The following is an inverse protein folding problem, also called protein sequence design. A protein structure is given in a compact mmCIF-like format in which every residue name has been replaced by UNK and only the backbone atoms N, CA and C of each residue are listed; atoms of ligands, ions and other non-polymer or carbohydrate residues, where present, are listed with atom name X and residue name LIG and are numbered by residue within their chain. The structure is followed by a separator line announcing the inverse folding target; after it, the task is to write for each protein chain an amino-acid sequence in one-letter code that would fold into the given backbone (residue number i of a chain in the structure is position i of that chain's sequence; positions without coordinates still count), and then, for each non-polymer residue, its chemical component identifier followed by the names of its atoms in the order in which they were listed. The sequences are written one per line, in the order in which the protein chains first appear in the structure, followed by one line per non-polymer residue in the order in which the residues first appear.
data_IF_815903478295
#
_entry.id   IF_815903478295
#
_cell.length_a   1.000
_cell.length_b   1.000
_cell.length_c   1.000
_cell.angle_alpha   90.00
_cell.angle_beta   90.00
_cell.angle_gamma   90.00
#
_symmetry.space_group_name_H-M   'P 1'
#
loop_
_entity.id
_entity.type
_entity.pdbx_description
1 polymer ?
#
# COMPACT_ATOMS: atom_id res chain seq x y z
N UNK A 1 5.40 -1.98 -9.16
CA UNK A 1 6.36 -2.82 -10.30
C UNK A 1 6.49 -1.34 -11.09
N UNK A 2 7.75 -1.87 -11.74
CA UNK A 2 8.44 -0.54 -12.32
C UNK A 2 8.35 -0.99 -14.07
N UNK A 3 7.34 -1.34 -14.70
CA UNK A 3 7.37 -1.93 -15.87
C UNK A 3 8.09 -0.84 -17.19
N UNK A 4 9.11 -2.00 -18.02
CA UNK A 4 9.65 -1.30 -18.98
C UNK A 4 10.92 -0.52 -18.44
N UNK A 5 11.25 -0.54 -17.37
CA UNK A 5 12.30 -0.09 -16.89
C UNK A 5 13.89 -0.36 -17.21
N UNK A 6 14.76 1.00 -17.97
CA UNK A 6 15.56 0.16 -18.93
C UNK A 6 16.94 -0.54 -17.73
N UNK A 7 17.43 -1.73 -18.05
CA UNK A 7 18.28 -3.04 -17.61
C UNK A 7 18.90 -1.93 -16.86
N UNK A 8 19.84 -1.17 -17.27
CA UNK A 8 21.00 -0.53 -16.39
C UNK A 8 20.71 0.03 -15.10
N UNK A 9 19.33 0.70 -15.18
CA UNK A 9 18.68 1.29 -14.17
C UNK A 9 17.81 0.43 -13.31
N UNK A 10 18.79 -0.77 -13.09
CA UNK A 10 18.05 -1.72 -12.23
C UNK A 10 19.03 -2.07 -11.04
N UNK A 11 19.57 -0.85 -10.42
CA UNK A 11 20.17 -0.86 -9.55
C UNK A 11 19.53 0.08 -8.26
N UNK A 12 19.94 -0.44 -7.27
CA UNK A 12 19.72 0.01 -5.58
C UNK A 12 19.31 1.72 -5.81
N UNK A 13 20.27 2.43 -6.20
CA UNK A 13 20.48 3.91 -6.49
C UNK A 13 19.61 4.43 -7.36
N UNK A 14 18.86 3.89 -8.99
CA UNK A 14 18.13 4.78 -9.74
C UNK A 14 16.95 4.26 -9.06
N UNK A 15 16.92 3.23 -8.36
CA UNK A 15 15.20 2.38 -7.96
C UNK A 15 14.61 3.54 -6.98
N UNK A 16 15.74 3.63 -5.87
CA UNK A 16 15.20 4.13 -4.62
C UNK A 16 14.97 5.82 -4.83
N UNK A 17 15.77 6.96 -6.08
CA UNK A 17 15.55 7.70 -6.44
C UNK A 17 13.92 7.58 -7.12
N UNK A 18 13.40 6.65 -7.75
CA UNK A 18 12.22 6.84 -9.05
C UNK A 18 11.41 6.70 -6.92
N UNK A 19 11.12 5.49 -6.39
CA UNK A 19 10.08 5.66 -5.54
C UNK A 19 10.22 6.10 -4.25
N UNK A 20 11.38 7.17 -4.28
CA UNK A 20 11.51 7.69 -2.74
C UNK A 20 10.65 8.99 -3.22
N UNK A 21 10.34 9.27 -4.31
CA UNK A 21 8.76 10.15 -4.45
C UNK A 21 7.58 9.97 -4.07
N UNK A 22 7.34 8.73 -3.79
CA UNK A 22 5.97 7.57 -3.60
C UNK A 22 5.92 7.34 -2.35
N UNK A 23 7.28 6.87 -1.83
CA UNK A 23 6.94 6.08 -0.20
C UNK A 23 8.28 5.83 0.28
N UNK A 24 8.88 5.37 0.93
CA UNK A 24 10.09 4.82 1.65
C UNK A 24 10.75 3.41 1.11
N UNK A 25 11.21 3.42 0.17
CA UNK A 25 11.85 2.11 -0.60
C UNK A 25 12.15 1.13 0.92
N UNK A 26 11.96 -0.10 0.89
CA UNK A 26 12.50 -1.13 1.95
C UNK A 26 13.23 -2.27 1.36
N UNK A 27 13.00 -2.81 0.12
CA UNK A 27 13.83 -3.71 -0.09
C UNK A 27 13.84 -4.08 -1.54
N UNK A 28 14.40 -4.12 -2.37
CA UNK A 28 14.59 -4.75 -4.07
C UNK A 28 13.99 -6.74 -3.95
N UNK A 29 13.24 -6.34 -4.91
CA UNK A 29 12.54 -7.79 -5.05
C UNK A 29 14.39 -8.86 -5.53
N UNK A 30 13.81 -10.27 -5.12
CA UNK A 30 15.33 -11.26 -5.91
C UNK A 30 15.37 -11.32 -7.23
N UNK A 31 14.15 -11.29 -7.65
CA UNK A 31 14.45 -11.07 -9.25
C UNK A 31 14.80 -10.42 -10.25
N UNK A 32 14.60 -8.41 -8.96
CA UNK A 32 15.13 -7.53 -9.48
C UNK A 32 17.11 -7.23 -9.21
N UNK A 33 16.92 -7.75 -8.22
CA UNK A 33 19.01 -7.86 -7.47
C UNK A 33 19.19 -8.81 -8.71
N UNK A 34 19.10 -10.10 -8.79
CA UNK A 34 19.64 -10.79 -9.79
C UNK A 34 19.16 -10.91 -11.44
N UNK A 35 18.51 -9.72 -11.69
CA UNK A 35 18.50 -9.52 -13.02
C UNK A 35 18.05 -10.36 -13.94
N UNK A 36 17.35 -10.97 -13.13
CA UNK A 36 16.57 -12.56 -14.06
C UNK A 36 15.73 -12.05 -15.00
N UNK A 37 14.88 -10.82 -14.39
CA UNK A 37 13.54 -10.17 -14.73
C UNK A 37 14.04 -8.77 -16.17
N UNK A 38 14.62 -8.41 -16.89
CA UNK A 38 14.99 -8.12 -17.06
C UNK A 38 14.13 -6.22 -17.91
N UNK A 39 12.81 -7.00 -17.96
CA UNK A 39 11.37 -6.14 -18.06
C UNK A 39 10.69 -5.98 -17.28
N UNK A 40 10.84 -6.21 -15.66
CA UNK A 40 10.11 -6.16 -14.79
C UNK A 40 10.87 -5.91 -13.14
N UNK A 41 10.78 -4.58 -13.03
CA UNK A 41 11.72 -4.03 -11.93
C UNK A 41 10.55 -4.05 -10.73
N UNK A 42 10.90 -4.95 -9.15
CA UNK A 42 10.07 -5.20 -8.45
C UNK A 42 10.75 -4.27 -7.42
N UNK A 43 10.18 -3.81 -6.45
CA UNK A 43 10.48 -2.81 -5.35
C UNK A 43 9.55 -2.90 -3.73
N UNK A 44 9.54 -3.11 -2.71
CA UNK A 44 9.16 -3.07 -1.73
C UNK A 44 9.11 -1.98 -1.32
N UNK A 45 7.80 -1.00 -0.72
CA UNK A 45 7.97 0.38 -0.80
C UNK A 45 6.71 0.57 0.39
N UNK A 46 7.30 1.14 1.45
CA UNK A 46 6.27 1.68 2.67
C UNK A 46 5.77 2.68 2.23
N UNK A 47 3.82 2.52 1.90
CA UNK A 47 3.95 3.67 1.35
C UNK A 47 2.43 4.06 2.52
N UNK A 48 2.11 5.86 1.95
CA UNK A 48 1.11 6.50 3.03
C UNK A 48 -0.04 6.26 2.66
N UNK A 49 -0.56 5.39 2.88
CA UNK A 49 -2.37 5.11 2.18
C UNK A 49 -3.50 6.35 2.82
N UNK A 50 -2.54 7.13 3.58
CA UNK A 50 -3.77 8.47 3.50
C UNK A 50 -3.54 9.75 2.07
N UNK A 51 -2.04 9.31 0.99
CA UNK A 51 -1.72 10.15 0.27
C UNK A 51 -2.27 9.64 -0.63
N UNK A 52 -2.83 10.63 -1.62
CA UNK A 52 -2.64 10.33 -3.41
C UNK A 52 -1.14 9.89 -3.69
N UNK A 53 -1.72 8.77 -4.52
CA UNK A 53 -0.39 7.71 -5.20
C UNK A 53 -0.46 7.97 -6.68
N UNK A 54 0.62 8.66 -7.40
CA UNK A 54 0.60 8.79 -8.69
C UNK A 54 0.75 7.21 -9.53
N UNK A 55 0.16 7.13 -10.69
CA UNK A 55 0.41 5.73 -11.66
C UNK A 55 1.81 6.27 -12.23
N UNK A 56 2.51 7.17 -12.35
CA UNK A 56 3.66 7.07 -13.31
C UNK A 56 4.45 8.83 -12.33
N UNK A 57 5.75 8.29 -13.00
CA UNK A 57 6.88 9.31 -12.03
C UNK A 57 7.74 9.49 -13.57
N UNK A 58 7.75 11.08 -13.60
CA UNK A 58 8.51 11.50 -14.62
C UNK A 58 10.26 11.62 -14.04
N UNK A 59 11.21 10.86 -14.80
CA UNK A 59 12.49 10.61 -14.49
C UNK A 59 12.98 11.64 -15.25
N UNK A 60 14.07 12.44 -14.71
CA UNK A 60 14.57 13.53 -15.51
C UNK A 60 16.21 12.76 -15.49
N UNK A 61 16.75 12.57 -16.68
CA UNK A 61 18.20 12.46 -16.54
C UNK A 61 19.19 13.64 -17.34
N UNK A 62 19.72 14.33 -15.55
CA UNK A 62 20.62 15.62 -15.68
C UNK A 62 21.63 15.85 -16.67
N UNK A 63 21.90 15.62 -18.10
CA UNK A 63 22.70 15.89 -18.99
C UNK A 63 23.31 17.32 -19.17
N UNK A 64 24.52 17.64 -19.05
CA UNK A 64 25.23 18.87 -19.04
C UNK A 64 24.69 19.58 -20.08
N UNK A 65 24.20 19.04 -21.09
CA UNK A 65 24.13 19.59 -22.75
C UNK A 65 22.86 19.24 -23.36
N UNK A 66 22.22 18.77 -22.28
CA UNK A 66 20.61 18.88 -22.19
C UNK A 66 19.79 18.32 -21.33
N UNK A 67 19.12 19.47 -20.95
CA UNK A 67 18.59 19.52 -19.34
C UNK A 67 16.92 18.84 -19.65
N UNK A 68 16.59 18.30 -20.78
CA UNK A 68 15.23 18.43 -21.01
C UNK A 68 15.33 16.33 -21.52
N UNK A 69 16.58 15.73 -21.32
CA UNK A 69 16.11 13.94 -21.27
C UNK A 69 15.60 13.59 -20.05
N UNK A 70 14.79 12.68 -20.52
CA UNK A 70 13.98 11.81 -19.61
C UNK A 70 12.72 11.54 -20.03
N UNK A 71 12.38 10.38 -19.33
CA UNK A 71 11.29 9.44 -19.31
C UNK A 71 10.09 9.41 -17.99
N UNK A 72 8.96 9.12 -18.65
CA UNK A 72 8.08 9.03 -17.82
C UNK A 72 8.08 7.39 -17.80
N UNK A 73 7.82 7.09 -16.22
CA UNK A 73 8.68 5.84 -15.76
C UNK A 73 6.58 5.23 -15.05
N UNK A 74 5.85 4.51 -15.29
CA UNK A 74 5.00 3.95 -15.34
C UNK A 74 5.16 3.26 -14.14
N UNK A 75 3.70 3.39 -12.90
CA UNK A 75 3.93 2.51 -11.62
C UNK A 75 2.62 1.49 -11.74
N UNK A 76 2.95 0.51 -11.05
CA UNK A 76 1.85 -1.02 -11.18
C UNK A 76 2.18 -1.19 -9.82
N UNK A 77 0.92 -0.52 -9.03
CA UNK A 77 1.15 -0.86 -7.45
C UNK A 77 0.27 -2.72 -7.55
N UNK A 78 1.01 -3.26 -6.54
CA UNK A 78 0.99 -4.71 -6.47
C UNK A 78 -0.29 -4.92 -5.34
N UNK A 79 -1.55 -5.08 -5.18
CA UNK A 79 -1.86 -5.58 -3.88
C UNK A 79 -1.94 -4.55 -2.64
N UNK A 80 -2.48 -2.84 -2.83
CA UNK A 80 -2.75 -1.70 -2.23
C UNK A 80 -3.99 -2.18 -1.76
N UNK A 81 -3.71 -2.23 -0.08
CA UNK A 81 -5.17 -2.74 0.69
C UNK A 81 -6.53 -1.65 1.06
N UNK A 82 -6.97 -2.07 0.63
CA UNK A 82 -7.95 -0.74 0.99
C UNK A 82 -8.14 -0.17 2.79
N UNK A 83 -7.61 1.46 2.74
CA UNK A 83 -7.76 2.16 4.18
C UNK A 83 -8.93 2.62 4.53
N UNK A 84 -9.24 2.35 5.27
CA UNK A 84 -10.75 2.65 6.56
C UNK A 84 -10.11 4.08 6.82
N UNK A 85 -10.64 5.64 6.25
CA UNK A 85 -10.66 6.80 7.33
C UNK A 85 -11.35 6.84 8.60
N UNK A 86 -12.35 6.14 8.31
CA UNK A 86 -13.37 6.28 9.91
C UNK A 86 -12.72 5.20 10.77
N UNK A 87 -12.53 3.88 10.08
CA UNK A 87 -11.68 3.30 11.45
C UNK A 87 -10.50 3.43 11.44
N UNK A 88 -9.85 4.09 10.65
CA UNK A 88 -8.03 3.98 10.65
C UNK A 88 -7.74 3.11 10.97
N UNK A 89 -7.90 1.52 9.89
CA UNK A 89 -8.00 0.24 10.01
C UNK A 89 -7.86 0.07 8.10
N UNK A 90 -6.81 -1.07 8.26
CA UNK A 90 -6.12 -1.25 6.96
C UNK A 90 -7.48 -2.59 6.21
N UNK A 91 -7.62 -3.14 5.40
CA UNK A 91 -8.37 -3.99 5.08
C UNK A 91 -10.47 -3.94 4.59
N UNK A 92 -10.60 -2.93 4.48
CA UNK A 92 -12.20 -2.31 4.51
C UNK A 92 -12.26 -0.65 3.94
N UNK A 93 -13.72 -0.67 3.64
CA UNK A 93 -14.58 0.64 2.99
C UNK A 93 -14.85 1.15 4.02
N UNK A 94 -15.28 2.76 3.85
CA UNK A 94 -16.20 3.41 4.36
C UNK A 94 -17.42 2.44 4.31
N UNK A 95 -18.17 1.81 3.76
CA UNK A 95 -19.08 1.34 4.01
C UNK A 95 -19.19 -0.21 4.80
N UNK A 96 -18.21 -0.67 4.48
CA UNK A 96 -18.04 -1.89 5.32
C UNK A 96 -17.60 -1.25 6.89
N UNK A 97 -16.70 -0.41 7.20
CA UNK A 97 -16.66 -0.06 8.63
C UNK A 97 -18.13 0.51 9.09
N UNK A 98 -19.10 1.07 8.74
CA UNK A 98 -20.52 0.94 9.07
C UNK A 98 -21.00 0.06 9.74
N UNK A 99 -21.09 -1.08 8.58
CA UNK A 99 -21.62 -2.75 9.04
C UNK A 99 -20.79 -3.30 9.92
N UNK A 100 -19.20 -3.16 9.84
CA UNK A 100 -18.75 -4.03 11.05
C UNK A 100 -19.45 -3.47 12.71
N UNK A 101 -19.50 -1.94 12.39
CA UNK A 101 -19.43 -1.16 14.03
C UNK A 101 -20.91 -1.55 14.39
N UNK A 102 -21.90 -1.49 13.35
CA UNK A 102 -23.09 -2.11 13.73
C UNK A 102 -23.22 -3.36 13.96
N UNK A 103 -22.51 -4.12 13.33
CA UNK A 103 -22.51 -5.83 13.86
C UNK A 103 -21.51 -5.79 14.99
N UNK A 104 -20.84 -5.04 15.58
CA UNK A 104 -20.21 -4.95 16.74
C UNK A 104 -20.89 -4.41 17.86
N UNK A 105 -22.08 -3.70 17.82
CA UNK A 105 -23.04 -3.06 18.66
C UNK A 105 -24.44 -4.05 18.40
N UNK A 106 -24.41 -4.76 17.78
CA UNK A 106 -25.36 -5.96 18.07
C UNK A 106 -24.89 -7.01 19.05
N UNK A 107 -24.08 -7.41 18.51
CA UNK A 107 -23.06 -8.57 19.10
C UNK A 107 -23.03 -8.24 20.83
N UNK A 108 -22.70 -6.93 21.50
CA UNK A 108 -22.65 -6.35 22.65
C UNK A 108 -24.08 -6.31 23.08
N UNK A 109 -25.09 -6.10 22.75
CA UNK A 109 -26.61 -5.97 22.93
C UNK A 109 -26.59 -7.51 23.41
N UNK A 110 -26.46 -8.39 22.30
CA UNK A 110 -26.90 -9.56 23.03
C UNK A 110 -25.96 -10.35 23.71
N UNK A 111 -24.96 -9.79 23.89
CA UNK A 111 -24.22 -10.68 24.58
C UNK A 111 -24.17 -10.01 26.36
N UNK A 112 -25.08 -8.78 26.38
CA UNK A 112 -25.53 -7.94 27.51
C UNK A 112 -26.64 -8.83 28.09
N UNK A 113 -27.71 -9.17 27.09
CA UNK A 113 -28.98 -9.57 26.69
C UNK A 113 -28.59 -11.24 27.59
N UNK A 114 -27.71 -12.15 27.19
CA UNK A 114 -27.26 -13.10 27.90
C UNK A 114 -26.67 -13.52 29.09
N UNK A 115 -25.93 -12.08 29.40
CA UNK A 115 -25.23 -11.95 31.11
C UNK A 115 -26.61 -11.88 32.23
N UNK A 116 -27.30 -10.74 31.73
CA UNK A 116 -28.36 -10.50 32.22
C UNK A 116 -29.41 -11.66 32.85
N UNK A 117 -29.65 -12.50 31.66
CA UNK A 117 -30.43 -13.71 32.05
C UNK A 117 -29.94 -15.26 32.84
N UNK A 118 -28.46 -14.88 32.84
CA UNK A 118 -27.73 -15.41 33.65
C UNK A 118 -27.50 -15.29 35.20
N UNK A 119 -27.62 -13.95 35.70
CA UNK A 119 -27.28 -13.46 36.59
C UNK A 119 -28.27 -13.47 37.79
N UNK A 120 -29.68 -13.61 36.87
CA UNK A 120 -31.06 -13.21 37.69
C UNK A 120 -31.76 -15.08 37.92
N UNK A 121 -30.80 -16.26 37.44
CA UNK A 121 -30.83 -17.38 37.81
C UNK A 121 -30.11 -18.51 38.98
N UNK A 122 -29.20 -17.22 39.48
CA UNK A 122 -28.75 -17.94 40.79
C UNK A 122 -29.41 -16.99 42.08
N UNK A 123 -30.40 -16.40 42.25
CA UNK A 123 -31.00 -16.53 44.01
C UNK A 123 -32.18 -17.41 43.59
N UNK A 124 -31.88 -19.10 43.98
CA UNK A 124 -32.65 -19.92 44.95
C UNK A 124 -31.89 -20.28 46.35
#
# INVERSE_FOLDING_TARGET
MLSGLPFHMHSWHYIRQIVSSIGTPLVMDAATISKTRPSMAKVRVELDLLKSHPDSVWVGLEDEDSPLRGFTQKLEYEAIPKYCKHGKKIGHTMTNCKILEKNLAKEKEEKKEKRGRRNNGENC
#
